data_IF_449995185247
#
_entry.id   IF_449995185247
#
_cell.length_a   1.000
_cell.length_b   1.000
_cell.length_c   1.000
_cell.angle_alpha   90.00
_cell.angle_beta   90.00
_cell.angle_gamma   90.00
#
_symmetry.space_group_name_H-M   'P 1'
#
loop_
_entity.id
_entity.type
_entity.pdbx_description
1 polymer ?
#
# COMPACT_ATOMS: atom_id res chain seq x y z
N UNK A 1 -7.98 1.67 9.95
CA UNK A 1 -8.46 3.26 9.21
C UNK A 1 -8.51 3.03 7.81
N UNK A 2 -9.18 3.74 7.01
CA UNK A 2 -9.80 3.92 5.52
C UNK A 2 -8.43 5.01 5.55
N UNK A 3 -7.72 4.96 4.36
CA UNK A 3 -6.58 5.54 3.85
C UNK A 3 -7.33 6.89 3.34
N UNK A 4 -6.36 8.50 3.30
CA UNK A 4 -7.01 9.39 2.47
C UNK A 4 -6.40 9.86 1.49
N UNK A 5 -7.37 9.17 0.01
CA UNK A 5 -6.86 9.22 -1.11
C UNK A 5 -6.71 10.76 -1.57
N UNK A 6 -5.53 11.17 -2.32
CA UNK A 6 -5.35 12.76 -3.09
C UNK A 6 -5.23 12.42 -4.52
N UNK A 7 -6.09 12.74 -5.57
CA UNK A 7 -5.83 12.34 -6.65
C UNK A 7 -6.40 11.56 -7.50
N UNK A 8 -6.83 10.43 -6.58
CA UNK A 8 -7.34 8.87 -6.46
C UNK A 8 -8.67 8.60 -5.95
N UNK A 9 -9.03 7.52 -6.79
CA UNK A 9 -10.70 6.84 -5.86
C UNK A 9 -10.43 5.74 -4.61
N UNK A 10 -11.31 5.98 -3.48
CA UNK A 10 -11.53 4.95 -2.96
C UNK A 10 -12.86 4.40 -3.36
N UNK A 11 -12.96 3.08 -3.83
CA UNK A 11 -14.01 2.42 -4.46
C UNK A 11 -14.40 1.25 -3.93
N UNK A 12 -16.03 0.47 -3.45
CA UNK A 12 -16.24 -0.72 -3.20
C UNK A 12 -16.23 -1.55 -4.22
N UNK A 13 -15.72 -2.50 -3.72
CA UNK A 13 -15.83 -4.03 -5.12
C UNK A 13 -15.96 -4.68 -3.90
N UNK A 14 -17.05 -5.89 -5.22
CA UNK A 14 -17.30 -6.95 -4.43
C UNK A 14 -17.56 -7.89 -5.44
N UNK A 15 -17.25 -9.32 -5.70
CA UNK A 15 -17.32 -10.22 -6.02
C UNK A 15 -17.52 -11.50 -5.67
N UNK A 16 -18.06 -12.33 -6.56
CA UNK A 16 -18.45 -13.85 -6.08
C UNK A 16 -16.86 -14.63 -6.46
N UNK A 17 -16.69 -15.21 -5.56
CA UNK A 17 -15.56 -16.56 -6.45
C UNK A 17 -16.14 -17.81 -6.58
N UNK A 18 -15.35 -18.60 -7.12
CA UNK A 18 -16.01 -19.67 -8.10
C UNK A 18 -16.78 -20.68 -7.31
N UNK A 19 -17.00 -20.90 -5.52
CA UNK A 19 -17.37 -21.71 -4.89
C UNK A 19 -18.53 -21.03 -4.46
N UNK A 20 -19.14 -19.73 -4.28
CA UNK A 20 -20.46 -18.86 -4.13
C UNK A 20 -19.75 -18.01 -2.97
N UNK A 21 -18.51 -17.62 -2.38
CA UNK A 21 -18.10 -16.97 -1.55
C UNK A 21 -18.73 -15.21 -1.77
N UNK A 22 -18.72 -14.48 -1.20
CA UNK A 22 -18.76 -12.97 -1.64
C UNK A 22 -17.39 -12.41 -0.87
N UNK A 23 -16.49 -12.10 -2.02
CA UNK A 23 -15.27 -11.01 -1.11
C UNK A 23 -15.52 -9.89 -1.50
N UNK A 24 -15.35 -8.75 -0.61
CA UNK A 24 -15.89 -7.32 -0.15
C UNK A 24 -14.62 -6.74 -0.06
N UNK A 25 -14.24 -5.78 -0.89
CA UNK A 25 -12.99 -4.88 -0.78
C UNK A 25 -12.74 -3.71 -1.21
N UNK A 26 -12.86 -2.56 -0.32
CA UNK A 26 -12.22 -0.96 -0.59
C UNK A 26 -10.94 -0.86 -0.99
N UNK A 27 -11.03 -0.63 -2.11
CA UNK A 27 -9.48 -0.17 -2.85
C UNK A 27 -9.87 1.15 -3.65
N UNK A 28 -7.88 1.13 -3.73
CA UNK A 28 -8.14 2.69 -4.30
C UNK A 28 -7.60 2.26 -5.85
N UNK A 29 -8.05 3.30 -6.52
CA UNK A 29 -7.83 3.14 -7.96
C UNK A 29 -7.61 4.75 -8.63
N UNK A 30 -8.06 4.45 -9.87
CA UNK A 30 -7.70 5.92 -10.63
C UNK A 30 -6.34 6.59 -10.68
N UNK A 31 -5.49 6.27 -10.01
CA UNK A 31 -3.92 6.72 -10.02
C UNK A 31 -3.66 7.10 -11.27
N UNK A 32 -3.10 8.37 -10.80
CA UNK A 32 -2.13 9.61 -11.80
C UNK A 32 -0.67 9.68 -11.55
N UNK A 33 -0.41 10.52 -12.07
CA UNK A 33 1.17 10.65 -11.65
C UNK A 33 1.67 11.54 -10.85
N UNK A 34 0.25 12.06 -10.39
CA UNK A 34 -0.24 13.08 -8.71
C UNK A 34 -0.82 12.31 -7.56
N UNK A 35 -1.43 11.01 -8.03
CA UNK A 35 -1.86 10.28 -6.64
C UNK A 35 -1.37 9.92 -6.03
N UNK A 36 -1.68 9.86 -4.58
CA UNK A 36 -1.13 9.36 -3.46
C UNK A 36 -2.43 8.68 -2.54
N UNK A 37 -2.12 7.88 -1.46
CA UNK A 37 -2.86 7.51 -0.71
C UNK A 37 -1.88 7.92 1.01
N UNK A 38 -2.59 8.00 1.69
CA UNK A 38 -2.29 8.26 3.12
C UNK A 38 -2.72 7.63 3.89
N UNK A 39 -1.55 6.60 4.95
CA UNK A 39 -2.59 5.98 5.96
C UNK A 39 -2.29 6.22 7.64
N UNK A 40 -2.87 6.66 8.48
CA UNK A 40 -2.14 6.81 10.00
C UNK A 40 -2.47 5.85 10.52
N UNK A 41 -1.41 5.59 11.44
CA UNK A 41 -1.09 4.65 12.40
C UNK A 41 -0.07 4.97 13.77
N UNK A 42 -0.28 4.12 14.57
CA UNK A 42 0.74 4.41 15.86
C UNK A 42 1.69 3.52 16.13
N UNK A 43 2.74 4.08 16.22
CA UNK A 43 4.25 3.08 16.44
C UNK A 43 4.41 3.20 17.71
N UNK A 44 4.33 2.21 18.82
CA UNK A 44 4.56 1.39 19.89
C UNK A 44 5.75 1.83 20.58
N UNK A 45 7.05 1.21 19.59
CA UNK A 45 8.21 1.30 19.67
C UNK A 45 8.82 1.48 18.21
N UNK A 46 9.75 2.62 18.51
CA UNK A 46 10.81 2.86 17.56
C UNK A 46 11.51 1.24 16.68
N UNK A 47 11.76 1.55 15.59
CA UNK A 47 12.68 0.26 15.28
C UNK A 47 12.23 0.19 13.89
N UNK A 48 12.56 -1.20 12.78
CA UNK A 48 12.72 -1.31 11.55
C UNK A 48 10.67 -1.81 11.30
N UNK A 49 9.98 -1.36 10.15
CA UNK A 49 8.99 -2.54 10.04
C UNK A 49 9.11 -2.49 8.90
N UNK A 50 8.68 -4.14 8.69
CA UNK A 50 8.75 -4.41 7.46
C UNK A 50 7.19 -3.65 6.29
N UNK A 51 7.05 -3.42 5.79
CA UNK A 51 6.02 -2.75 4.55
C UNK A 51 5.35 -3.37 3.68
N UNK A 52 4.10 -3.93 3.51
CA UNK A 52 3.62 -4.98 2.86
C UNK A 52 2.39 -4.28 1.91
N UNK A 53 2.15 -4.35 0.62
CA UNK A 53 0.83 -3.68 -0.04
C UNK A 53 0.30 -4.91 -0.62
N UNK A 54 -1.01 -4.72 -0.70
CA UNK A 54 -2.07 -5.86 -1.28
C UNK A 54 -2.47 -4.96 -2.47
N UNK A 55 -2.33 -5.37 -3.53
CA UNK A 55 -2.85 -4.57 -4.30
C UNK A 55 -2.94 -5.92 -6.10
N UNK A 56 -3.40 -5.70 -6.78
CA UNK A 56 -3.64 -5.81 -7.81
C UNK A 56 -2.96 -4.93 -9.05
N UNK A 57 -2.69 -5.45 -10.25
CA UNK A 57 -2.88 -4.65 -11.74
C UNK A 57 -2.06 -5.41 -12.86
N UNK A 58 -1.73 -4.98 -13.96
CA UNK A 58 -0.78 -5.21 -15.13
C UNK A 58 0.44 -4.76 -15.37
N UNK A 59 1.22 -5.19 -15.76
CA UNK A 59 2.42 -4.97 -16.05
C UNK A 59 3.53 -4.70 -14.74
N UNK A 60 5.30 -4.37 -15.31
CA UNK A 60 5.96 -3.97 -13.96
C UNK A 60 5.03 -2.51 -13.39
N UNK A 61 5.36 -2.33 -12.15
CA UNK A 61 5.52 -0.85 -11.44
C UNK A 61 5.96 -0.87 -10.77
N UNK A 62 6.56 0.23 -10.15
CA UNK A 62 7.53 1.19 -8.87
C UNK A 62 6.53 1.10 -7.94
N UNK A 63 6.30 1.08 -6.92
CA UNK A 63 5.25 1.35 -5.71
C UNK A 63 6.58 1.98 -4.82
N UNK A 64 6.02 3.34 -4.38
CA UNK A 64 6.93 3.85 -3.30
C UNK A 64 5.79 4.68 -2.26
N UNK A 65 6.83 4.07 -0.93
CA UNK A 65 6.09 4.30 0.37
C UNK A 65 7.07 5.49 1.34
N UNK A 66 6.16 6.88 1.67
CA UNK A 66 7.02 7.58 2.42
C UNK A 66 6.28 7.95 3.47
N UNK A 67 7.58 8.01 4.77
CA UNK A 67 6.90 7.79 6.16
C UNK A 67 6.73 9.75 6.43
N UNK A 68 6.02 9.99 7.26
CA UNK A 68 5.93 11.61 7.91
C UNK A 68 7.48 11.93 8.46
N UNK A 69 8.35 11.03 8.69
CA UNK A 69 9.49 11.16 8.95
C UNK A 69 10.87 11.19 7.85
N UNK A 70 10.51 11.02 6.63
CA UNK A 70 11.06 11.17 5.53
C UNK A 70 11.63 10.05 4.99
N UNK A 71 11.63 8.95 5.65
CA UNK A 71 12.16 7.49 5.48
C UNK A 71 11.67 7.46 4.25
N UNK A 72 11.75 6.39 2.86
CA UNK A 72 11.04 5.83 1.90
C UNK A 72 11.73 4.10 1.57
N UNK A 73 10.74 3.64 1.25
CA UNK A 73 10.78 2.58 0.56
C UNK A 73 10.77 2.27 -0.49
N UNK A 74 11.28 2.08 -1.36
CA UNK A 74 10.51 1.97 -3.13
C UNK A 74 11.15 0.34 -3.45
N UNK A 75 10.35 -0.33 -4.54
CA UNK A 75 10.27 -1.29 -5.00
C UNK A 75 9.46 -1.73 -6.38
N UNK A 76 10.24 -1.92 -7.20
CA UNK A 76 9.91 -2.43 -8.71
C UNK A 76 9.09 -3.90 -8.60
N UNK A 77 8.13 -4.00 -8.99
CA UNK A 77 8.04 -5.53 -8.79
C UNK A 77 6.66 -5.74 -10.54
N UNK A 78 6.64 -6.76 -10.76
CA UNK A 78 5.52 -7.20 -11.23
C UNK A 78 4.24 -7.60 -10.90
N UNK A 79 3.25 -6.53 -11.32
CA UNK A 79 1.84 -6.65 -11.01
C UNK A 79 1.03 -8.43 -11.37
N UNK A 80 0.34 -8.84 -10.26
CA UNK A 80 -1.08 -9.60 -10.53
C UNK A 80 -2.43 -9.17 -10.79
N UNK A 81 -2.81 -10.42 -11.43
CA UNK A 81 -4.21 -10.00 -12.45
C UNK A 81 -5.03 -9.96 -10.77
N UNK A 82 -4.42 -10.74 -9.63
CA UNK A 82 -4.84 -11.45 -8.64
C UNK A 82 -4.80 -10.41 -7.22
N UNK A 83 -4.95 -10.03 -6.08
CA UNK A 83 -4.99 -9.17 -5.04
C UNK A 83 -3.74 -9.83 -4.33
N UNK A 84 -2.53 -9.79 -4.32
CA UNK A 84 -1.36 -10.00 -3.77
C UNK A 84 -0.59 -9.36 -2.94
N UNK A 85 -0.51 -9.93 -1.88
CA UNK A 85 0.24 -9.05 -1.11
C UNK A 85 1.74 -8.94 -1.54
N UNK A 86 2.54 -7.90 -1.82
CA UNK A 86 3.80 -7.73 -2.00
C UNK A 86 5.00 -6.75 -1.09
N UNK A 87 6.19 -7.42 -0.53
CA UNK A 87 7.00 -6.48 0.24
C UNK A 87 7.55 -5.34 -0.74
N UNK A 88 7.36 -4.03 -0.37
CA UNK A 88 8.29 -3.23 -0.73
C UNK A 88 9.28 -2.59 0.11
N UNK A 89 9.60 -2.97 1.38
CA UNK A 89 10.51 -2.86 1.86
C UNK A 89 10.55 -2.54 3.19
N UNK A 90 11.88 -2.10 4.03
CA UNK A 90 11.91 -1.85 5.54
C UNK A 90 11.72 -0.12 5.65
N UNK A 91 10.92 0.35 6.58
CA UNK A 91 11.03 1.41 7.41
C UNK A 91 11.70 1.85 8.27
N UNK A 92 12.45 2.95 8.70
CA UNK A 92 12.71 2.78 10.03
C UNK A 92 11.56 4.31 10.80
N UNK A 93 11.50 3.67 12.13
CA UNK A 93 10.86 4.70 12.92
C UNK A 93 11.41 4.70 13.88
N UNK A 94 11.59 6.41 13.85
CA UNK A 94 12.51 6.64 15.39
C UNK A 94 11.84 7.32 16.71
N UNK A 95 10.61 7.28 16.19
CA UNK A 95 9.89 8.66 17.75
C UNK A 95 8.48 7.28 17.31
N UNK A 96 7.93 7.13 18.71
CA UNK A 96 6.52 6.18 19.24
C UNK A 96 5.40 7.45 18.93
N UNK A 97 4.57 7.48 18.76
CA UNK A 97 3.18 8.00 18.52
C UNK A 97 2.64 7.62 16.82
N UNK A 98 1.72 8.62 16.69
CA UNK A 98 1.23 8.68 15.20
C UNK A 98 2.12 9.24 14.40
N UNK A 99 1.73 8.55 13.18
CA UNK A 99 3.00 8.12 12.50
C UNK A 99 2.02 8.23 10.64
N UNK A 100 2.38 8.53 9.83
CA UNK A 100 1.95 8.84 8.59
C UNK A 100 2.59 7.71 7.58
N UNK A 101 1.69 7.37 6.63
CA UNK A 101 2.74 6.28 5.07
C UNK A 101 1.73 6.90 4.11
N UNK A 102 2.43 7.40 3.01
CA UNK A 102 2.02 7.96 2.11
C UNK A 102 2.57 6.83 1.17
N UNK A 103 1.48 6.35 -0.30
CA UNK A 103 1.81 5.55 -1.16
C UNK A 103 1.44 6.41 -2.28
N UNK A 104 2.24 6.18 -3.22
CA UNK A 104 1.95 6.21 -4.60
C UNK A 104 3.00 5.59 -6.03
N UNK A 105 2.66 5.94 -7.10
CA UNK A 105 2.89 4.69 -8.04
C UNK A 105 3.95 5.77 -9.22
N UNK A 106 5.28 5.80 -9.12
CA UNK A 106 6.12 6.74 -9.63
C UNK A 106 6.35 6.49 -11.06
N UNK A 107 6.11 5.18 -11.54
CA UNK A 107 6.23 4.35 -12.82
C UNK A 107 5.10 3.00 -13.13
N UNK A 108 4.57 2.75 -14.59
CA UNK A 108 4.36 1.67 -14.09
C UNK A 108 2.60 1.75 -14.64
N UNK A 109 2.14 1.24 -14.98
CA UNK A 109 0.60 0.80 -15.34
C UNK A 109 -0.60 1.49 -14.14
N UNK A 110 -0.90 2.84 -14.50
CA UNK A 110 -1.47 3.66 -13.12
C UNK A 110 -3.28 3.37 -13.14
N UNK A 111 -3.48 3.39 -14.92
CA UNK A 111 -5.13 2.83 -15.13
C UNK A 111 -5.76 1.91 -14.18
N UNK A 112 -5.08 0.68 -14.84
CA UNK A 112 -5.19 -0.45 -14.36
C UNK A 112 -4.49 -1.22 -12.75
N UNK A 113 -4.13 -0.17 -12.21
CA UNK A 113 -3.63 -0.88 -10.87
C UNK A 113 -4.95 -0.07 -9.93
N UNK A 114 -4.98 -1.32 -8.68
CA UNK A 114 -5.86 -1.21 -7.40
C UNK A 114 -4.86 -1.44 -6.30
N UNK A 115 -5.00 -1.08 -5.37
CA UNK A 115 -4.10 -1.18 -3.59
C UNK A 115 -5.53 -1.20 -3.13
N UNK A 116 -5.19 -1.98 -2.15
CA UNK A 116 -6.77 -2.20 -1.49
C UNK A 116 -5.85 -2.50 0.27
N UNK A 117 -4.95 -2.50 0.65
CA UNK A 117 -4.32 -2.45 2.01
C UNK A 117 -3.07 -2.28 2.34
N UNK A 118 -2.33 -1.88 3.12
CA UNK A 118 -1.07 -1.51 3.71
C UNK A 118 -0.99 -2.69 5.05
N UNK A 119 -0.07 -3.62 5.12
CA UNK A 119 0.41 -4.24 5.96
C UNK A 119 2.13 -3.83 6.52
N UNK A 120 1.97 -3.60 8.18
CA UNK A 120 3.45 -2.65 8.87
C UNK A 120 3.38 -4.07 10.33
N UNK A 121 4.54 -4.46 9.60
CA UNK A 121 5.00 -5.78 10.29
C UNK A 121 6.75 -4.94 11.56
N UNK A 122 6.54 -5.32 12.77
CA UNK A 122 7.97 -5.25 13.32
C UNK A 122 8.92 -6.32 12.58
N UNK A 123 10.31 -5.69 12.05
CA UNK A 123 11.68 -6.59 11.89
C UNK A 123 12.33 -6.81 13.24
N UNK A 124 12.18 -7.85 13.86
CA UNK A 124 13.29 -8.27 14.84
C UNK A 124 14.39 -9.54 14.52
N UNK A 125 15.32 -8.70 14.90
CA UNK A 125 16.92 -9.53 14.74
C UNK A 125 16.76 -10.22 15.82
N UNK A 126 17.02 -11.60 16.14
CA UNK A 126 17.02 -12.71 17.12
C UNK A 126 18.74 -12.74 17.41
#
# INVERSE_FOLDING_TARGET
KFSKPDNCTMVYKSWMEKFGEWKRMHQIGDWTDKSSATWEFEIKTPGRYLIELTCTGSGPRIWKVKSDEGKVAQNRQNASAIYHTQPIGWITFEKVGKHTLTVSIPEGDRTNTSLSSIKISPVNFY
#
